data_IF_598717068912
#
_entry.id   IF_598717068912
#
_cell.length_a   1.000
_cell.length_b   1.000
_cell.length_c   1.000
_cell.angle_alpha   90.00
_cell.angle_beta   90.00
_cell.angle_gamma   90.00
#
_symmetry.space_group_name_H-M   'P 1'
#
loop_
_entity.id
_entity.type
_entity.pdbx_description
1 polymer ?
#
# COMPACT_ATOMS: atom_id res chain seq x y z
N UNK A 1 -35.87 -7.39 -52.32
CA UNK A 1 -35.22 -8.03 -51.68
C UNK A 1 -34.27 -6.84 -50.61
N UNK A 2 -33.71 -6.73 -49.73
CA UNK A 2 -32.96 -5.53 -49.20
C UNK A 2 -31.54 -6.18 -48.13
N UNK A 3 -30.96 -6.41 -48.79
CA UNK A 3 -29.54 -7.10 -47.83
C UNK A 3 -29.00 -6.26 -46.86
N UNK A 4 -29.25 -6.46 -45.58
CA UNK A 4 -28.71 -5.61 -44.56
C UNK A 4 -27.40 -6.42 -44.56
N UNK A 5 -26.44 -5.81 -44.45
CA UNK A 5 -25.02 -6.06 -44.01
C UNK A 5 -24.69 -5.52 -42.65
N UNK A 6 -24.71 -7.13 -41.72
CA UNK A 6 -24.01 -6.33 -40.38
C UNK A 6 -22.46 -5.90 -40.31
N UNK A 7 -22.15 -5.05 -39.51
CA UNK A 7 -20.85 -4.47 -39.10
C UNK A 7 -20.84 -4.86 -37.92
N UNK A 8 -19.88 -6.14 -37.62
CA UNK A 8 -19.25 -6.49 -36.04
C UNK A 8 -18.03 -5.19 -36.06
N UNK A 9 -18.20 -3.99 -35.33
CA UNK A 9 -17.08 -3.61 -34.79
C UNK A 9 -16.41 -4.16 -33.13
N UNK A 10 -15.64 -4.95 -33.72
CA UNK A 10 -14.61 -5.58 -32.28
C UNK A 10 -13.71 -4.19 -31.55
N UNK A 11 -14.59 -3.76 -30.60
CA UNK A 11 -13.51 -2.76 -29.60
C UNK A 11 -12.41 -3.58 -28.89
N UNK A 12 -11.78 -3.66 -28.92
CA UNK A 12 -10.48 -4.46 -28.44
C UNK A 12 -10.52 -3.33 -26.82
N UNK A 13 -10.74 -3.97 -25.93
CA UNK A 13 -10.30 -3.37 -24.78
C UNK A 13 -8.59 -3.93 -23.87
N UNK A 14 -7.95 -2.47 -24.35
CA UNK A 14 -6.68 -2.27 -23.94
C UNK A 14 -6.94 -2.25 -22.25
N UNK A 15 -6.56 -3.60 -21.76
CA UNK A 15 -6.36 -4.02 -20.01
C UNK A 15 -4.34 -3.57 -20.19
N UNK A 16 -4.55 -2.18 -19.57
CA UNK A 16 -3.48 -1.78 -19.04
C UNK A 16 -3.00 -2.36 -17.43
N UNK A 17 -1.89 -3.49 -18.32
CA UNK A 17 -1.16 -4.14 -16.69
C UNK A 17 -0.32 -3.66 -16.56
N UNK A 18 0.15 -2.43 -15.34
CA UNK A 18 1.44 -2.36 -15.04
C UNK A 18 1.66 -3.45 -13.72
N UNK A 19 2.13 -4.84 -14.76
CA UNK A 19 2.81 -5.73 -14.19
C UNK A 19 4.25 -5.32 -14.08
N UNK A 20 4.60 -4.48 -12.76
CA UNK A 20 5.92 -3.91 -12.47
C UNK A 20 6.29 -5.10 -11.59
N UNK A 21 7.03 -6.23 -11.49
CA UNK A 21 7.80 -7.45 -10.55
C UNK A 21 8.31 -6.41 -9.95
N UNK A 22 8.54 -5.87 -8.91
CA UNK A 22 9.15 -5.34 -7.58
C UNK A 22 8.90 -4.58 -7.00
N UNK A 23 7.48 -3.81 -7.32
CA UNK A 23 7.20 -2.31 -6.89
C UNK A 23 5.90 -2.47 -6.65
N UNK A 24 5.18 -1.85 -5.16
CA UNK A 24 3.57 -1.61 -5.04
C UNK A 24 2.89 -1.11 -5.90
N UNK A 25 1.93 -0.58 -6.55
CA UNK A 25 1.22 0.00 -7.14
C UNK A 25 1.17 1.56 -6.25
N UNK A 26 1.40 2.86 -6.64
CA UNK A 26 1.10 3.65 -6.31
C UNK A 26 0.14 4.30 -5.80
N UNK A 27 0.36 4.93 -4.89
CA UNK A 27 -1.41 5.59 -4.63
C UNK A 27 -2.01 6.37 -5.69
N UNK A 28 -3.09 6.05 -6.18
CA UNK A 28 -3.89 6.88 -7.20
C UNK A 28 -4.65 7.86 -6.37
N UNK A 29 -5.43 8.16 -5.17
CA UNK A 29 -5.98 9.66 -4.85
C UNK A 29 -5.01 10.85 -5.05
N UNK A 30 -6.19 12.12 -4.58
CA UNK A 30 -5.01 12.86 -4.64
C UNK A 30 -4.70 13.46 -3.38
N UNK A 31 -4.57 12.76 -2.46
CA UNK A 31 -3.27 12.69 -1.39
C UNK A 31 -1.99 11.47 -1.41
N UNK A 32 -1.02 11.80 -0.82
CA UNK A 32 0.16 11.09 -0.81
C UNK A 32 -0.22 10.51 0.73
N UNK A 33 0.72 9.21 1.03
CA UNK A 33 0.30 8.18 1.96
C UNK A 33 1.54 8.58 2.95
N UNK A 34 1.35 8.37 3.96
CA UNK A 34 2.24 9.47 5.63
C UNK A 34 2.15 7.21 6.01
N UNK A 35 3.07 7.21 6.65
CA UNK A 35 3.28 6.08 7.27
C UNK A 35 3.76 6.00 8.61
N UNK A 36 3.07 5.66 9.62
CA UNK A 36 3.66 6.00 11.15
C UNK A 36 3.67 4.66 11.68
N UNK A 37 4.11 4.30 12.71
CA UNK A 37 5.01 3.09 13.23
C UNK A 37 4.52 3.35 15.05
N UNK A 38 3.87 2.39 14.94
CA UNK A 38 3.19 2.38 16.73
C UNK A 38 3.72 1.25 17.27
N UNK A 39 4.40 1.10 18.56
CA UNK A 39 4.41 0.10 19.67
C UNK A 39 3.50 0.41 20.61
N UNK A 40 2.20 -0.56 20.07
CA UNK A 40 1.31 -0.75 21.33
C UNK A 40 1.59 -1.74 22.86
N UNK A 41 1.89 -1.60 23.72
CA UNK A 41 1.57 -2.38 24.80
C UNK A 41 0.13 -3.57 24.90
N UNK A 42 0.53 -5.06 25.27
CA UNK A 42 -0.75 -5.37 25.12
C UNK A 42 -1.24 -5.83 26.43
N UNK A 43 -2.31 -4.76 26.65
CA UNK A 43 -2.82 -4.98 28.33
C UNK A 43 -4.00 -5.73 29.13
N UNK A 44 -4.29 -6.77 28.09
CA UNK A 44 -4.89 -8.42 28.04
C UNK A 44 -4.19 -9.26 28.77
N UNK A 45 -4.49 -9.57 29.95
CA UNK A 45 -3.62 -10.83 30.44
C UNK A 45 -4.62 -11.70 30.32
N UNK A 46 -5.46 -11.82 29.69
CA UNK A 46 -6.38 -12.96 29.49
C UNK A 46 -6.35 -13.43 27.63
N UNK A 47 -5.61 -12.57 26.94
CA UNK A 47 -5.27 -13.12 25.64
C UNK A 47 -4.80 -14.65 25.77
N UNK A 48 -5.56 -15.55 24.99
CA UNK A 48 -5.08 -16.94 24.90
C UNK A 48 -3.98 -17.05 23.90
N UNK A 49 -3.31 -16.05 23.17
CA UNK A 49 -2.32 -16.16 22.70
C UNK A 49 -0.83 -15.61 23.15
N UNK A 50 -0.97 -14.94 24.98
CA UNK A 50 0.08 -14.46 26.32
C UNK A 50 0.36 -15.40 26.65
N UNK A 51 0.36 -16.64 26.49
CA UNK A 51 1.10 -17.49 28.05
C UNK A 51 2.47 -17.06 28.19
N UNK A 52 2.48 -16.50 29.43
CA UNK A 52 3.87 -15.85 29.77
C UNK A 52 4.29 -15.32 29.61
N UNK A 53 4.04 -13.57 29.30
CA UNK A 53 4.63 -12.59 29.01
C UNK A 53 5.48 -12.50 27.90
N UNK A 54 4.94 -13.62 26.41
CA UNK A 54 5.84 -13.51 25.68
C UNK A 54 5.96 -12.45 24.50
N UNK A 55 4.76 -12.02 24.31
CA UNK A 55 4.18 -11.21 23.24
C UNK A 55 3.69 -9.80 24.35
N UNK A 56 4.48 -9.06 24.57
CA UNK A 56 3.91 -7.64 25.75
C UNK A 56 3.59 -6.80 24.64
N UNK A 57 3.70 -6.48 23.36
CA UNK A 57 3.51 -5.11 22.54
C UNK A 57 3.08 -5.92 20.97
N UNK A 58 2.18 -5.10 20.43
CA UNK A 58 2.02 -5.23 18.82
C UNK A 58 2.44 -3.74 17.92
N UNK A 59 2.81 -4.30 17.24
CA UNK A 59 3.26 -3.23 16.27
C UNK A 59 2.27 -2.87 14.93
N UNK A 60 1.83 -1.63 15.10
CA UNK A 60 1.09 -1.14 14.06
C UNK A 60 1.32 0.17 13.31
N UNK A 61 1.55 -0.02 11.70
CA UNK A 61 1.60 0.38 11.07
C UNK A 61 0.74 1.52 10.29
N UNK A 62 0.51 2.68 10.20
CA UNK A 62 -0.45 3.31 10.34
C UNK A 62 -0.44 4.52 9.09
N UNK A 63 -1.32 4.03 7.83
CA UNK A 63 -0.97 4.90 6.80
C UNK A 63 -2.02 5.58 6.95
N UNK A 64 -1.81 6.97 6.47
CA UNK A 64 -2.91 8.27 6.29
C UNK A 64 -2.84 9.02 4.88
N UNK A 65 -3.88 9.70 4.81
CA UNK A 65 -3.11 11.04 3.78
C UNK A 65 -2.17 12.34 4.61
N UNK A 66 -1.33 12.81 3.42
CA UNK A 66 -0.98 14.03 3.75
C UNK A 66 -0.67 14.47 2.23
N UNK A 67 -0.47 15.62 2.10
CA UNK A 67 -0.07 16.67 1.48
C UNK A 67 1.38 16.89 0.56
N UNK A 68 1.94 16.23 2.12
CA UNK A 68 3.61 16.53 1.47
C UNK A 68 4.13 15.67 0.39
N UNK A 69 4.52 16.24 -0.43
CA UNK A 69 5.06 15.24 -1.55
C UNK A 69 6.34 14.34 -1.13
N UNK A 70 6.13 13.55 -2.58
CA UNK A 70 7.63 12.56 -1.65
C UNK A 70 8.64 12.88 -2.16
N UNK A 71 9.89 12.74 -1.52
CA UNK A 71 11.16 12.96 -2.28
C UNK A 71 11.78 11.97 -3.23
N UNK A 72 12.90 12.16 -4.10
CA UNK A 72 13.75 10.83 -4.50
C UNK A 72 13.60 9.72 -3.73
N UNK A 73 13.99 9.75 -2.81
CA UNK A 73 14.14 8.16 -1.88
C UNK A 73 13.19 7.85 -1.61
N UNK A 74 12.00 8.40 -1.40
CA UNK A 74 10.71 7.84 -1.09
C UNK A 74 9.54 6.65 -2.13
N UNK A 75 10.63 6.92 -3.51
CA UNK A 75 10.02 6.38 -5.01
C UNK A 75 11.02 5.07 -4.56
N UNK A 76 12.16 4.91 -3.92
CA UNK A 76 13.01 3.96 -4.21
C UNK A 76 12.95 2.95 -2.64
N UNK A 77 12.14 3.02 -1.65
CA UNK A 77 12.09 2.72 -0.46
C UNK A 77 11.75 1.17 -0.73
N UNK A 78 12.30 0.22 0.63
CA UNK A 78 12.13 -1.01 0.50
C UNK A 78 10.98 -1.34 1.44
N UNK A 79 9.38 -1.59 0.71
CA UNK A 79 8.45 -1.68 1.62
C UNK A 79 8.81 -2.85 2.95
N UNK A 80 9.47 -3.72 3.07
CA UNK A 80 9.71 -4.59 4.32
C UNK A 80 11.17 -4.37 4.91
N UNK A 81 11.11 -4.17 5.69
CA UNK A 81 12.57 -3.37 6.50
C UNK A 81 13.38 -4.88 6.34
N UNK A 82 15.06 -4.71 5.87
CA UNK A 82 15.49 -5.70 5.52
C UNK A 82 16.11 -7.28 6.35
N UNK A 83 15.46 -6.96 7.67
CA UNK A 83 15.26 -8.16 8.37
C UNK A 83 13.81 -8.47 9.17
N UNK A 84 13.34 -7.94 8.64
CA UNK A 84 11.52 -8.58 8.60
C UNK A 84 12.08 -9.35 7.36
N UNK A 85 11.89 -9.44 6.12
CA UNK A 85 12.18 -9.61 5.25
C UNK A 85 12.64 -10.91 4.95
N UNK A 86 14.30 -10.71 5.20
CA UNK A 86 14.98 -12.12 5.90
C UNK A 86 14.34 -13.04 6.20
N UNK A 87 13.61 -12.62 7.85
CA UNK A 87 12.84 -13.54 8.49
C UNK A 87 11.70 -14.50 7.83
N UNK A 88 11.00 -13.61 7.11
CA UNK A 88 10.00 -13.97 6.04
C UNK A 88 10.31 -15.05 5.22
N UNK A 89 10.95 -14.35 4.13
CA UNK A 89 11.92 -15.28 3.25
C UNK A 89 12.18 -16.60 4.32
N UNK A 90 12.77 -16.79 4.94
CA UNK A 90 13.17 -18.42 6.05
C UNK A 90 12.32 -19.00 5.72
N UNK A 91 11.13 -18.15 6.70
CA UNK A 91 10.05 -18.41 7.55
C UNK A 91 9.32 -19.18 6.12
N UNK A 92 9.01 -18.75 5.10
CA UNK A 92 8.23 -19.39 4.09
C UNK A 92 8.98 -20.09 2.72
N UNK A 93 10.47 -20.29 3.02
CA UNK A 93 11.60 -20.87 2.03
C UNK A 93 11.57 -20.26 0.51
N UNK A 94 11.56 -18.84 0.55
CA UNK A 94 11.74 -17.74 -0.30
C UNK A 94 13.04 -17.85 -1.01
N UNK A 95 13.27 -17.24 -1.97
CA UNK A 95 14.58 -17.31 -2.43
C UNK A 95 15.24 -15.66 -1.17
N UNK A 96 15.98 -15.70 -0.98
CA UNK A 96 16.79 -14.63 -0.36
C UNK A 96 16.71 -13.70 -1.07
N UNK A 97 16.54 -11.97 -0.54
CA UNK A 97 16.53 -11.07 -1.13
C UNK A 97 15.43 -10.63 -1.96
N UNK A 98 14.22 -11.82 -1.85
CA UNK A 98 13.35 -11.59 -2.94
C UNK A 98 12.30 -10.54 -2.26
N UNK A 99 12.10 -10.68 -1.04
CA UNK A 99 11.35 -9.47 -0.77
C UNK A 99 11.93 -7.89 -0.46
N UNK A 100 12.74 -8.40 -0.13
CA UNK A 100 14.11 -6.97 0.04
C UNK A 100 14.02 -6.08 -1.40
N UNK A 101 13.69 -6.99 -2.27
CA UNK A 101 13.42 -6.05 -3.54
C UNK A 101 12.22 -5.38 -3.77
N UNK A 102 11.09 -5.99 -3.34
CA UNK A 102 9.65 -5.08 -3.34
C UNK A 102 9.86 -3.55 -2.78
N UNK A 103 9.62 -2.23 -3.49
CA UNK A 103 9.88 -1.10 -2.93
C UNK A 103 8.24 -0.68 -2.79
N UNK A 104 8.15 0.25 -2.38
CA UNK A 104 6.61 1.31 -1.63
C UNK A 104 6.12 2.44 -2.18
N UNK A 105 6.47 2.55 -3.63
CA UNK A 105 6.62 4.45 -4.65
C UNK A 105 5.71 5.46 -3.78
N UNK A 106 6.40 6.04 -2.99
CA UNK A 106 5.79 7.18 -2.51
C UNK A 106 5.04 6.92 -0.96
N UNK A 107 5.58 5.86 -0.67
CA UNK A 107 5.16 5.83 0.65
C UNK A 107 6.07 6.94 1.71
N UNK A 108 5.83 7.85 2.63
CA UNK A 108 6.57 8.88 3.38
C UNK A 108 6.39 8.37 4.64
N UNK A 109 7.44 8.01 5.49
CA UNK A 109 7.54 8.04 6.69
C UNK A 109 7.18 9.03 7.50
N UNK A 110 6.90 9.36 8.91
CA UNK A 110 6.56 10.58 9.74
C UNK A 110 6.40 11.57 9.02
N UNK A 111 5.52 11.50 7.60
CA UNK A 111 5.08 12.44 6.85
C UNK A 111 4.04 13.46 8.04
N UNK A 112 3.81 14.42 7.83
CA UNK A 112 3.19 15.71 8.31
C UNK A 112 1.48 14.89 7.90
N UNK A 113 0.72 15.08 8.90
CA UNK A 113 -1.23 14.47 8.35
C UNK A 113 -1.18 15.44 8.15
N UNK A 114 -2.99 15.41 7.48
CA UNK A 114 -3.58 16.43 7.40
C UNK A 114 -3.75 16.91 8.16
N UNK A 115 -3.79 18.59 8.28
CA UNK A 115 -4.31 19.30 9.35
C UNK A 115 -6.10 19.19 9.26
N UNK A 116 -6.64 19.26 10.24
CA UNK A 116 -7.50 18.91 10.56
C UNK A 116 -9.06 20.57 9.94
N UNK A 117 -7.95 21.09 9.81
CA UNK A 117 -8.49 22.13 9.00
C UNK A 117 -9.05 22.25 7.22
N UNK A 118 -8.18 21.57 7.06
CA UNK A 118 -8.44 21.36 5.34
C UNK A 118 -9.24 20.15 4.91
N UNK A 119 -10.27 21.04 4.58
CA UNK A 119 -11.14 20.68 3.99
C UNK A 119 -11.34 19.37 2.90
N UNK A 120 -11.94 17.74 3.53
CA UNK A 120 -11.62 16.82 2.10
C UNK A 120 -12.35 17.44 0.93
N UNK A 121 -12.00 17.70 -0.15
CA UNK A 121 -12.81 18.12 -0.94
C UNK A 121 -13.97 16.88 -1.37
N UNK A 122 -14.93 17.69 -1.19
CA UNK A 122 -16.42 17.04 -1.41
C UNK A 122 -15.86 16.14 -2.91
N UNK A 123 -16.43 14.70 -2.51
CA UNK A 123 -16.84 13.36 -3.30
C UNK A 123 -17.74 13.20 -4.41
N UNK A 124 -17.27 14.70 -5.42
CA UNK A 124 -17.97 15.11 -6.66
C UNK A 124 -18.37 13.64 -7.03
N UNK A 125 -19.39 12.92 -7.27
CA UNK A 125 -19.78 11.65 -7.56
C UNK A 125 -19.16 11.99 -9.51
N UNK A 126 -17.75 11.03 -9.36
CA UNK A 126 -17.16 10.93 -10.53
C UNK A 126 -18.25 9.77 -11.05
N UNK A 127 -19.25 10.13 -11.96
CA UNK A 127 -20.03 9.11 -12.95
C UNK A 127 -19.03 8.56 -13.77
N UNK A 128 -19.03 7.39 -13.55
CA UNK A 128 -18.35 6.13 -14.73
C UNK A 128 -19.43 6.30 -15.35
N UNK A 129 -18.97 6.82 -16.60
CA UNK A 129 -19.75 7.01 -17.50
C UNK A 129 -19.02 6.31 -19.13
#
# INVERSE_FOLDING_TARGET
>A
MRAFKLYTATAALVWCQPASSGALPPATGPYHVGLQKHVVPVLNEADPFWPNNVSTSFLVNVFYPTQQEPEPRDWERPYLDPVTARLYEQQFNLTAGSLSTIKSPGLIPDAKPLDYYHHYPDSGSSPCR
#
